data_IF_161708890801
#
_entry.id   IF_161708890801
#
_cell.length_a   1.000
_cell.length_b   1.000
_cell.length_c   1.000
_cell.angle_alpha   90.00
_cell.angle_beta   90.00
_cell.angle_gamma   90.00
#
_symmetry.space_group_name_H-M   'P 1'
#
loop_
_entity.id
_entity.type
_entity.pdbx_description
1 polymer ?
#
# COMPACT_ATOMS: atom_id res chain seq x y z
N UNK A 1 -32.63 -2.08 -22.23
CA UNK A 1 -33.36 -1.89 -21.13
C UNK A 1 -32.34 -2.52 -20.13
N UNK A 2 -32.46 -4.03 -20.62
CA UNK A 2 -32.30 -4.94 -19.69
C UNK A 2 -30.69 -5.14 -19.38
N UNK A 3 -29.76 -4.42 -20.15
CA UNK A 3 -28.76 -4.75 -20.18
C UNK A 3 -28.00 -2.97 -19.41
N UNK A 4 -29.22 -2.18 -19.52
CA UNK A 4 -28.62 -1.11 -18.65
C UNK A 4 -28.65 -1.32 -16.92
N UNK A 5 -29.76 -2.06 -16.93
CA UNK A 5 -30.08 -2.11 -15.35
C UNK A 5 -29.02 -2.92 -15.20
N UNK A 6 -28.76 -4.02 -15.74
CA UNK A 6 -27.38 -4.86 -15.62
C UNK A 6 -26.12 -3.77 -15.43
N UNK A 7 -25.82 -2.69 -16.10
CA UNK A 7 -24.66 -1.92 -15.50
C UNK A 7 -24.78 -0.89 -14.52
N UNK A 8 -26.75 -0.83 -14.20
CA UNK A 8 -26.83 -0.21 -13.02
C UNK A 8 -26.55 -0.65 -11.47
N UNK A 9 -26.60 -2.27 -11.74
CA UNK A 9 -26.40 -3.39 -10.44
C UNK A 9 -25.23 -3.65 -10.44
N UNK A 10 -24.05 -3.25 -11.49
CA UNK A 10 -22.60 -3.40 -11.38
C UNK A 10 -22.36 -2.61 -9.92
N UNK A 11 -21.35 -3.34 -9.17
CA UNK A 11 -20.80 -2.52 -7.77
C UNK A 11 -20.18 -1.50 -8.44
N UNK A 12 -20.33 -0.14 -8.24
CA UNK A 12 -19.48 0.49 -8.50
C UNK A 12 -18.16 0.67 -7.70
N UNK A 13 -16.98 0.62 -7.88
CA UNK A 13 -15.51 0.75 -7.61
C UNK A 13 -15.42 1.90 -6.31
N UNK A 14 -15.30 1.26 -5.00
CA UNK A 14 -15.19 2.68 -3.59
C UNK A 14 -13.91 2.92 -3.88
N UNK A 15 -13.89 4.54 -3.51
CA UNK A 15 -12.94 5.34 -3.46
C UNK A 15 -12.59 5.84 -2.35
N UNK A 16 -11.77 5.81 -1.48
CA UNK A 16 -11.21 6.31 -0.31
C UNK A 16 -9.81 7.17 -0.63
N UNK A 17 -9.58 8.30 -0.24
CA UNK A 17 -8.69 9.33 0.07
C UNK A 17 -8.10 8.68 1.17
N UNK A 18 -6.58 8.87 0.87
CA UNK A 18 -6.11 7.73 2.00
C UNK A 18 -4.28 8.89 2.15
N UNK A 19 -3.78 9.68 2.85
CA UNK A 19 -2.44 10.47 2.58
C UNK A 19 -2.55 11.36 1.61
N UNK A 20 -3.51 11.76 1.20
CA UNK A 20 -4.00 12.39 -0.48
C UNK A 20 -4.06 11.66 -2.26
N UNK A 21 -4.12 10.39 -1.58
CA UNK A 21 -4.02 9.32 -2.76
C UNK A 21 -4.98 9.13 -2.65
N UNK A 22 -5.80 8.39 -3.94
CA UNK A 22 -6.73 7.53 -4.34
C UNK A 22 -6.47 6.29 -4.23
N UNK A 23 -7.00 5.11 -3.17
CA UNK A 23 -7.42 3.65 -2.95
C UNK A 23 -8.82 3.67 -3.90
N UNK A 24 -8.39 2.09 -4.29
CA UNK A 24 -9.77 1.87 -5.35
C UNK A 24 -9.83 0.61 -3.97
N UNK A 25 -11.63 -0.10 -3.99
CA UNK A 25 -12.09 -0.82 -3.63
C UNK A 25 -12.89 -1.65 -4.57
N UNK A 26 -12.43 -3.01 -5.34
CA UNK A 26 -12.52 -3.64 -6.21
C UNK A 26 -14.37 -4.00 -6.09
N UNK A 27 -14.59 -4.05 -4.66
CA UNK A 27 -16.04 -4.67 -4.18
C UNK A 27 -16.11 -3.83 -2.61
N UNK A 28 -18.26 -3.62 -2.49
CA UNK A 28 -18.14 -2.75 -1.49
C UNK A 28 -17.96 -3.69 -0.44
N UNK A 29 -17.34 -3.12 0.81
CA UNK A 29 -16.10 -3.41 2.06
C UNK A 29 -16.89 -2.31 3.50
N UNK A 30 -17.57 -3.31 3.90
CA UNK A 30 -18.33 -2.58 5.09
C UNK A 30 -17.00 -2.38 6.41
N UNK A 31 -16.01 -2.62 5.90
CA UNK A 31 -15.02 -2.46 7.14
C UNK A 31 -13.80 -1.57 6.35
N UNK A 32 -14.04 -0.70 5.55
CA UNK A 32 -13.29 -0.30 4.85
C UNK A 32 -12.50 1.16 5.76
N UNK A 33 -13.32 1.84 6.52
CA UNK A 33 -13.34 2.60 7.09
C UNK A 33 -11.81 2.38 8.76
N UNK A 34 -12.88 1.33 9.16
CA UNK A 34 -11.76 0.77 9.84
C UNK A 34 -10.34 0.41 9.50
N UNK A 35 -10.29 0.01 8.31
CA UNK A 35 -9.43 -0.83 7.72
C UNK A 35 -7.87 0.39 7.47
N UNK A 36 -8.26 1.98 6.86
CA UNK A 36 -7.77 2.70 6.97
C UNK A 36 -7.55 3.68 8.28
N UNK A 37 -8.20 3.24 9.51
CA UNK A 37 -7.85 3.93 10.85
C UNK A 37 -6.70 2.91 11.14
N UNK A 38 -6.82 1.37 11.11
CA UNK A 38 -5.53 1.05 11.98
C UNK A 38 -4.72 1.47 11.07
N UNK A 39 -4.40 1.44 9.37
CA UNK A 39 -3.26 1.83 8.73
C UNK A 39 -2.33 3.15 9.32
N UNK A 40 -3.49 3.89 9.56
CA UNK A 40 -3.32 5.75 10.20
C UNK A 40 -2.72 5.63 11.58
N UNK A 41 -2.97 4.80 12.10
CA UNK A 41 -2.64 4.08 13.60
C UNK A 41 -1.14 3.36 13.75
N UNK A 42 -0.93 2.72 12.38
CA UNK A 42 0.49 1.68 12.70
C UNK A 42 0.84 2.76 11.18
N UNK A 43 0.67 3.43 10.67
CA UNK A 43 1.63 3.95 9.66
C UNK A 43 3.17 4.30 9.67
N UNK A 44 3.93 4.35 10.77
CA UNK A 44 4.95 4.14 11.13
C UNK A 44 5.87 3.01 10.78
N UNK A 45 5.12 1.73 11.13
CA UNK A 45 5.50 0.45 10.73
C UNK A 45 5.03 0.09 9.56
N UNK A 46 4.71 0.82 8.77
CA UNK A 46 4.16 0.14 7.32
C UNK A 46 5.04 1.02 6.53
N UNK A 47 5.80 2.30 7.11
CA UNK A 47 6.10 2.96 6.20
C UNK A 47 8.11 2.19 6.25
N UNK A 48 8.21 2.09 7.39
CA UNK A 48 9.53 1.18 7.62
C UNK A 48 9.28 -0.27 7.18
N UNK A 49 8.65 -0.93 7.20
CA UNK A 49 8.59 -1.74 6.28
C UNK A 49 9.13 -2.00 5.00
N UNK A 50 8.38 -0.76 4.02
CA UNK A 50 8.54 -0.55 2.44
C UNK A 50 9.86 0.33 2.54
N UNK A 51 10.37 1.25 3.72
CA UNK A 51 11.52 1.72 3.61
C UNK A 51 12.94 0.72 3.59
N UNK A 52 12.80 -0.08 4.72
CA UNK A 52 13.46 -1.51 4.97
C UNK A 52 14.08 -2.31 3.23
N UNK A 53 12.71 -2.32 2.85
CA UNK A 53 12.67 -2.89 1.31
C UNK A 53 13.59 -2.03 0.26
N UNK A 54 12.97 -1.25 0.31
CA UNK A 54 14.55 -0.75 -0.32
C UNK A 54 15.95 -0.14 -0.04
N UNK A 55 16.35 -0.67 1.37
CA UNK A 55 17.67 -0.51 1.90
C UNK A 55 17.84 -1.69 1.64
N UNK A 56 17.21 -2.91 1.21
CA UNK A 56 18.05 -4.08 0.83
C UNK A 56 17.91 -3.92 -0.43
N UNK A 57 17.36 -3.13 -1.38
CA UNK A 57 17.99 -3.64 -3.14
C UNK A 57 18.62 -2.02 -3.42
N UNK A 58 19.26 -1.52 -1.96
CA UNK A 58 20.48 -0.22 -2.88
C UNK A 58 21.60 -0.70 -3.68
N UNK A 59 22.25 -1.91 -3.28
CA UNK A 59 23.11 -2.95 -4.31
C UNK A 59 22.95 -2.97 -5.63
N UNK A 60 21.30 -2.69 -6.23
CA UNK A 60 21.68 -2.37 -7.15
C UNK A 60 21.31 -1.05 -7.79
N UNK A 61 22.05 0.39 -6.71
CA UNK A 61 21.92 1.36 -7.51
C UNK A 61 22.86 1.98 -7.01
N UNK A 62 24.14 1.33 -7.90
CA UNK A 62 25.51 1.71 -7.47
C UNK A 62 25.81 2.96 -7.82
N UNK A 63 25.26 4.13 -8.51
CA UNK A 63 25.56 5.21 -9.11
C UNK A 63 24.42 6.26 -8.45
N UNK A 64 23.92 5.64 -7.57
CA UNK A 64 22.68 7.04 -7.01
C UNK A 64 23.45 7.32 -5.77
N UNK A 65 23.68 8.56 -5.83
CA UNK A 65 24.20 9.11 -4.40
C UNK A 65 22.95 9.50 -3.35
N UNK A 66 23.43 8.80 -2.25
CA UNK A 66 22.30 8.78 -1.53
C UNK A 66 23.20 9.32 0.32
N UNK A 67 23.00 10.42 0.68
CA UNK A 67 23.19 11.23 1.88
C UNK A 67 23.13 9.96 2.70
N UNK A 68 24.56 9.77 3.92
CA UNK A 68 24.69 8.91 4.59
C UNK A 68 23.34 9.49 5.61
N UNK A 69 23.03 10.01 6.39
CA UNK A 69 21.99 10.01 7.22
C UNK A 69 20.24 9.33 6.88
N UNK A 70 20.54 9.43 5.17
CA UNK A 70 19.33 8.65 4.76
C UNK A 70 19.43 7.00 4.37
N UNK A 71 20.81 6.62 4.52
CA UNK A 71 21.28 5.43 3.86
C UNK A 71 21.69 4.40 4.99
N UNK A 72 19.99 4.39 5.50
CA UNK A 72 19.31 3.22 7.07
C UNK A 72 18.20 3.01 6.40
N UNK A 73 18.01 1.61 7.50
CA UNK A 73 16.51 1.01 7.12
C UNK A 73 15.39 2.18 7.18
N UNK A 74 15.27 3.16 8.02
CA UNK A 74 14.26 3.90 8.61
C UNK A 74 14.47 4.72 7.80
N UNK A 75 15.70 5.61 7.15
CA UNK A 75 15.89 6.48 6.21
C UNK A 75 15.36 6.70 4.67
N UNK A 76 15.65 5.63 4.08
CA UNK A 76 15.10 5.22 2.97
C UNK A 76 13.85 5.99 2.75
N UNK A 77 12.73 6.18 3.93
CA UNK A 77 11.51 6.80 3.71
C UNK A 77 11.61 7.89 3.11
N UNK A 78 12.77 8.64 2.69
CA UNK A 78 12.41 9.95 2.20
C UNK A 78 12.09 9.94 0.77
N UNK A 79 12.85 8.92 0.26
CA UNK A 79 12.53 8.51 -1.41
C UNK A 79 11.36 7.80 -1.91
N UNK A 80 10.55 7.39 -0.87
CA UNK A 80 9.33 6.84 -0.87
C UNK A 80 8.17 7.72 -1.32
N UNK A 81 7.51 7.46 -2.15
CA UNK A 81 6.32 8.78 -2.16
C UNK A 81 5.07 7.22 -2.42
N UNK A 82 3.68 7.19 -1.84
CA UNK A 82 2.62 6.93 -1.64
C UNK A 82 2.11 7.42 -2.73
N UNK A 83 1.43 7.00 -4.41
CA UNK A 83 1.23 6.60 -5.37
C UNK A 83 -0.39 6.13 -5.42
N UNK A 84 -0.40 5.39 -5.08
CA UNK A 84 -1.97 4.82 -4.77
C UNK A 84 -1.89 3.69 -3.90
N UNK A 85 -3.13 3.01 -4.63
CA UNK A 85 -2.93 1.22 -3.87
C UNK A 85 -4.40 1.11 -4.01
N UNK A 86 -4.92 -0.45 -3.47
CA UNK A 86 -6.40 -1.25 -3.62
C UNK A 86 -6.60 -1.69 -2.08
N UNK A 87 -8.16 -2.36 -1.87
CA UNK A 87 -8.29 -2.32 -0.87
C UNK A 87 -9.34 -3.36 -1.44
N UNK A 88 -8.97 -4.78 -0.64
CA UNK A 88 -9.56 -6.19 -1.38
C UNK A 88 -10.41 -6.67 0.13
N UNK A 89 -11.67 -7.54 0.33
CA UNK A 89 -11.54 -7.78 1.43
C UNK A 89 -11.26 -9.13 1.57
N UNK A 90 -11.07 -10.04 2.55
CA UNK A 90 -10.59 -10.97 2.62
C UNK A 90 -11.67 -11.80 3.13
N UNK A 91 -12.00 -13.41 2.67
CA UNK A 91 -12.63 -14.34 3.16
C UNK A 91 -11.64 -15.26 3.60
N UNK A 92 -12.02 -15.87 4.84
CA UNK A 92 -11.59 -17.42 5.74
C UNK A 92 -10.27 -16.50 6.52
N UNK A 93 -10.02 -17.42 6.94
CA UNK A 93 -8.53 -16.92 8.54
C UNK A 93 -9.39 -15.61 8.86
N UNK A 94 -8.38 -15.51 9.70
CA UNK A 94 -8.31 -14.23 10.47
C UNK A 94 -8.25 -12.81 9.97
N UNK A 95 -7.96 -13.25 8.92
CA UNK A 95 -7.95 -11.55 8.28
C UNK A 95 -9.37 -11.04 7.57
N UNK A 96 -9.49 -9.92 7.62
CA UNK A 96 -11.67 -9.34 7.32
C UNK A 96 -10.98 -8.67 5.65
N UNK A 97 -9.20 -8.25 5.77
CA UNK A 97 -9.01 -7.33 4.50
C UNK A 97 -7.66 -7.17 4.30
N UNK A 98 -7.29 -6.93 3.01
CA UNK A 98 -5.71 -6.78 2.47
C UNK A 98 -5.64 -5.31 1.26
N UNK A 99 -5.36 -4.49 2.01
CA UNK A 99 -4.80 -3.44 1.44
C UNK A 99 -3.25 -3.44 0.96
N UNK A 100 -3.03 -3.13 -0.62
CA UNK A 100 -1.94 -3.13 -1.16
C UNK A 100 -1.46 -1.46 -1.31
N UNK A 101 -0.46 -1.21 -0.96
CA UNK A 101 -0.40 0.39 -1.21
C UNK A 101 1.06 0.16 -2.41
N UNK A 102 1.20 1.11 -2.82
CA UNK A 102 2.02 1.37 -3.88
C UNK A 102 2.90 2.69 -3.52
N UNK A 103 4.16 2.42 -3.60
CA UNK A 103 5.33 3.87 -3.45
C UNK A 103 6.10 3.93 -4.29
N UNK A 104 6.69 5.17 -4.84
CA UNK A 104 7.08 5.25 -6.51
C UNK A 104 8.74 5.64 -5.43
N UNK A 105 9.53 4.91 -6.03
CA UNK A 105 11.04 5.44 -5.53
C UNK A 105 11.41 6.32 -6.22
N UNK A 106 11.68 7.49 -5.99
CA UNK A 106 12.28 8.95 -6.21
C UNK A 106 13.03 8.72 -7.37
N UNK A 107 14.50 7.65 -6.83
CA UNK A 107 15.47 8.11 -7.70
C UNK A 107 15.22 6.83 -9.21
N UNK A 108 14.11 6.09 -9.29
CA UNK A 108 13.76 5.06 -9.93
C UNK A 108 12.00 5.07 -10.68
N UNK A 109 11.77 5.35 -11.51
CA UNK A 109 11.04 5.31 -12.01
C UNK A 109 10.43 3.64 -12.42
N UNK A 110 11.51 3.20 -12.54
CA UNK A 110 10.94 1.92 -13.36
C UNK A 110 10.57 0.74 -12.40
N UNK A 111 10.94 0.90 -10.84
CA UNK A 111 10.40 0.23 -9.89
C UNK A 111 9.89 1.19 -8.81
N UNK A 112 9.08 -0.08 -8.05
CA UNK A 112 8.37 0.67 -6.62
C UNK A 112 8.36 -0.26 -6.05
N UNK A 113 7.50 0.01 -4.76
CA UNK A 113 7.52 -0.93 -3.33
C UNK A 113 5.91 -0.91 -3.32
N UNK A 114 5.58 -2.29 -3.31
CA UNK A 114 4.18 -2.57 -3.03
C UNK A 114 4.32 -3.00 -1.59
N UNK A 115 3.39 -2.81 -0.70
CA UNK A 115 3.33 -2.93 0.95
C UNK A 115 2.06 -3.65 0.80
N UNK A 116 1.97 -5.25 0.92
CA UNK A 116 0.55 -5.68 1.53
C UNK A 116 0.21 -5.68 2.48
N UNK A 117 -0.89 -5.33 3.05
CA UNK A 117 -0.99 -5.27 4.53
C UNK A 117 -3.01 -6.27 4.61
N UNK A 118 -2.30 -6.83 5.42
CA UNK A 118 -3.33 -7.77 5.82
C UNK A 118 -3.78 -7.55 7.31
N UNK A 119 -5.19 -7.11 7.89
CA UNK A 119 -6.01 -6.55 9.03
C UNK A 119 -6.60 -7.87 9.31
N UNK A 120 -6.48 -7.97 10.84
CA UNK A 120 -7.44 -8.74 11.60
C UNK A 120 -7.84 -7.78 12.79
N UNK A 121 -9.00 -8.25 13.38
CA UNK A 121 -9.65 -7.40 14.48
C UNK A 121 -8.10 -7.01 15.49
N UNK A 122 -7.41 -7.91 15.68
CA UNK A 122 -7.07 -7.80 16.97
C UNK A 122 -5.46 -7.25 16.04
N UNK A 123 -4.95 -7.71 15.15
CA UNK A 123 -3.52 -7.17 14.29
C UNK A 123 -3.23 -6.72 13.17
N UNK A 124 -2.14 -6.60 12.59
CA UNK A 124 -1.69 -6.10 11.13
C UNK A 124 -0.37 -7.24 10.20
N UNK A 125 -0.47 -7.36 9.80
CA UNK A 125 0.50 -8.10 8.67
C UNK A 125 1.06 -7.57 7.76
N UNK A 126 2.36 -6.86 7.76
CA UNK A 126 2.73 -6.01 6.51
C UNK A 126 3.86 -6.99 5.79
N UNK A 127 4.27 -7.11 4.69
CA UNK A 127 4.88 -7.65 4.01
C UNK A 127 4.51 -6.32 2.21
N UNK A 128 5.93 -5.93 2.31
CA UNK A 128 6.06 -5.19 1.38
C UNK A 128 7.27 -5.78 0.40
N UNK A 129 7.48 -5.92 -1.13
CA UNK A 129 8.23 -6.12 -2.63
C UNK A 129 8.45 -5.13 -3.55
N UNK A 130 9.70 -5.30 -3.65
CA UNK A 130 10.35 -4.29 -5.03
C UNK A 130 10.09 -5.02 -6.22
N UNK A 131 9.09 -4.21 -6.36
CA UNK A 131 8.89 -4.82 -8.08
C UNK A 131 9.33 -3.81 -9.16
N UNK A 132 8.98 -4.39 -10.44
CA UNK A 132 9.08 -3.62 -11.69
C UNK A 132 9.90 -4.42 -12.77
#
# INVERSE_FOLDING_TARGET
>A
HRNQLSKKELPKQQEKTFKGVTIYADEPCDRVDEAFDMCTKHWDSIIKDASETLYDHLDGYPNVDIPKQYKTMFGMKKYLKLTGGSYSPHSGGVYYAELTLSFDIEFDKNHFIDSSIRLSDKSMSIDSSFNG
#
